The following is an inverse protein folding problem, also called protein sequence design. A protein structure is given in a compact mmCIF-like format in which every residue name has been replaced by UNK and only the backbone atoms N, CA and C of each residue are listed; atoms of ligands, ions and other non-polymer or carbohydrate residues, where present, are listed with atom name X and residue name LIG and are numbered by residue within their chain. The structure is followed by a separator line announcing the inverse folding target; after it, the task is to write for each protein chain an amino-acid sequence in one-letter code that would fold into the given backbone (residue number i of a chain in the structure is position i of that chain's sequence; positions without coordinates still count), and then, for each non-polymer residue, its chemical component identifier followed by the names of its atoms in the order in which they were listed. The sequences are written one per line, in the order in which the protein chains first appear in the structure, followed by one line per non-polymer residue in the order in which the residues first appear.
data_IF_179635708227
#
_entry.id   IF_179635708227
#
_cell.length_a   1.000
_cell.length_b   1.000
_cell.length_c   1.000
_cell.angle_alpha   90.00
_cell.angle_beta   90.00
_cell.angle_gamma   90.00
#
_symmetry.space_group_name_H-M   'P 1'
#
loop_
_entity.id
_entity.type
_entity.pdbx_description
1 polymer ?
#
# COMPACT_ATOMS: atom_id res chain seq x y z
N UNK A 1 -19.73 -31.21 -29.11
CA UNK A 1 -20.19 -29.66 -28.63
C UNK A 1 -20.55 -29.03 -27.50
N UNK A 2 -20.16 -29.99 -26.47
CA UNK A 2 -20.91 -29.32 -25.21
C UNK A 2 -19.67 -28.73 -24.35
N UNK A 3 -18.16 -28.39 -24.50
CA UNK A 3 -17.04 -28.04 -23.97
C UNK A 3 -16.76 -26.55 -23.98
N UNK A 4 -17.77 -25.85 -24.68
CA UNK A 4 -17.80 -24.69 -25.39
C UNK A 4 -18.15 -23.75 -24.03
N UNK A 5 -19.68 -24.22 -23.62
CA UNK A 5 -20.14 -23.27 -22.69
C UNK A 5 -19.28 -23.01 -20.89
N UNK A 6 -18.66 -24.24 -20.94
CA UNK A 6 -18.29 -24.12 -19.23
C UNK A 6 -16.73 -23.01 -19.11
N UNK A 7 -16.18 -23.03 -20.18
CA UNK A 7 -14.89 -22.97 -20.74
C UNK A 7 -15.08 -21.37 -20.33
N UNK A 8 -16.09 -20.58 -21.56
CA UNK A 8 -16.60 -18.64 -21.43
C UNK A 8 -16.99 -18.81 -20.40
N UNK A 9 -17.68 -18.95 -19.70
CA UNK A 9 -18.58 -18.67 -18.22
C UNK A 9 -17.29 -18.60 -17.59
N UNK A 10 -16.44 -19.20 -17.90
CA UNK A 10 -15.34 -19.25 -16.62
C UNK A 10 -14.26 -17.93 -17.01
N UNK A 11 -14.07 -17.72 -18.10
CA UNK A 11 -13.45 -16.64 -18.89
C UNK A 11 -14.18 -15.11 -18.47
N UNK A 12 -15.97 -15.21 -18.83
CA UNK A 12 -16.32 -14.52 -18.60
C UNK A 12 -16.78 -13.86 -17.24
N UNK A 13 -16.60 -15.10 -16.00
CA UNK A 13 -16.63 -14.69 -14.41
C UNK A 13 -15.03 -13.97 -14.14
N UNK A 14 -14.48 -14.61 -14.63
CA UNK A 14 -12.76 -14.15 -14.58
C UNK A 14 -12.45 -12.75 -14.48
N UNK A 15 -13.08 -12.26 -16.00
CA UNK A 15 -12.71 -11.06 -17.05
C UNK A 15 -14.11 -9.84 -15.94
N UNK A 16 -14.91 -10.45 -15.74
CA UNK A 16 -15.85 -9.50 -14.74
C UNK A 16 -15.43 -8.95 -13.56
N UNK A 17 -14.68 -9.97 -13.10
CA UNK A 17 -14.40 -9.82 -11.57
C UNK A 17 -12.94 -8.89 -11.76
N UNK A 18 -12.24 -9.34 -12.84
CA UNK A 18 -11.31 -7.68 -13.55
C UNK A 18 -12.03 -6.64 -13.66
N UNK A 19 -13.26 -6.67 -14.32
CA UNK A 19 -13.93 -5.26 -14.54
C UNK A 19 -14.40 -4.99 -13.44
N UNK A 20 -14.84 -5.32 -12.76
CA UNK A 20 -15.62 -5.16 -11.35
C UNK A 20 -14.54 -4.62 -10.48
N UNK A 21 -13.64 -5.38 -9.92
CA UNK A 21 -12.47 -4.58 -9.09
C UNK A 21 -11.80 -3.43 -9.69
N UNK A 22 -11.65 -3.57 -11.34
CA UNK A 22 -11.80 -2.08 -12.18
C UNK A 22 -12.33 -1.17 -11.89
N UNK A 23 -14.14 -1.54 -12.13
CA UNK A 23 -15.05 -0.06 -11.98
C UNK A 23 -15.08 0.26 -10.49
N UNK A 24 -15.15 -0.53 -9.58
CA UNK A 24 -15.05 -0.17 -8.08
C UNK A 24 -13.73 0.43 -7.56
N UNK A 25 -12.70 0.05 -8.62
CA UNK A 25 -11.07 0.61 -7.70
C UNK A 25 -10.95 1.99 -8.55
N UNK A 26 -10.83 1.54 -10.11
CA UNK A 26 -10.58 2.61 -11.26
C UNK A 26 -11.76 3.37 -12.05
N UNK A 27 -13.19 3.32 -11.58
CA UNK A 27 -14.04 3.81 -12.57
C UNK A 27 -14.11 5.78 -12.23
N UNK A 28 -13.55 6.05 -11.04
CA UNK A 28 -13.37 7.42 -10.42
C UNK A 28 -11.81 7.99 -11.23
N UNK A 29 -10.89 7.36 -11.58
CA UNK A 29 -10.20 7.63 -12.72
C UNK A 29 -10.33 8.11 -14.12
N UNK A 30 -11.43 7.50 -14.53
CA UNK A 30 -11.91 8.32 -16.06
C UNK A 30 -12.53 9.30 -15.55
N UNK A 31 -13.05 9.70 -14.33
CA UNK A 31 -14.01 10.81 -14.47
C UNK A 31 -13.34 12.06 -14.19
N UNK A 32 -12.39 11.67 -13.49
CA UNK A 32 -11.27 13.06 -13.24
C UNK A 32 -10.64 13.45 -14.42
N UNK A 33 -10.74 12.59 -15.52
CA UNK A 33 -9.77 12.50 -16.96
C UNK A 33 -11.14 12.61 -17.71
N UNK A 34 -12.40 13.25 -17.66
CA UNK A 34 -12.93 14.23 -18.94
C UNK A 34 -12.44 15.34 -19.09
N UNK A 35 -11.65 15.65 -21.02
CA UNK A 35 -10.98 16.37 -21.60
C UNK A 35 -11.25 17.72 -21.50
N UNK A 36 -12.21 18.39 -20.46
CA UNK A 36 -12.68 19.71 -20.11
C UNK A 36 -12.28 20.36 -19.04
N UNK A 37 -11.76 19.01 -17.84
CA UNK A 37 -12.05 20.10 -16.33
C UNK A 37 -10.57 20.72 -16.14
N UNK A 38 -10.75 22.38 -15.82
CA UNK A 38 -9.38 22.97 -15.64
C UNK A 38 -9.06 22.65 -14.33
N UNK A 39 -7.69 21.72 -14.48
CA UNK A 39 -6.80 21.75 -13.13
C UNK A 39 -6.87 23.42 -12.74
N UNK A 40 -7.81 22.81 -10.84
CA UNK A 40 -7.11 24.12 -10.02
C UNK A 40 -5.74 24.41 -9.99
N UNK A 41 -6.03 26.30 -10.04
CA UNK A 41 -5.07 27.04 -10.20
C UNK A 41 -4.63 26.98 -9.03
N UNK A 42 -3.35 26.51 -8.76
CA UNK A 42 -2.66 26.85 -7.53
C UNK A 42 -2.28 28.03 -7.35
N UNK A 43 -3.11 29.15 -6.36
CA UNK A 43 -2.51 30.54 -6.48
C UNK A 43 -1.57 30.54 -5.58
N UNK A 44 -0.53 31.01 -5.93
CA UNK A 44 0.25 31.39 -5.86
C UNK A 44 0.71 32.76 -5.07
N UNK A 45 0.07 33.10 -3.85
CA UNK A 45 0.20 34.64 -3.11
C UNK A 45 1.39 35.49 -3.10
N UNK A 46 2.07 34.98 -4.00
CA UNK A 46 3.56 36.25 -3.94
C UNK A 46 3.93 36.19 -5.30
N UNK A 47 2.80 37.09 -6.01
CA UNK A 47 3.50 38.37 -7.29
C UNK A 47 2.52 38.90 -7.37
N UNK A 48 2.19 40.13 -6.70
CA UNK A 48 1.18 41.29 -6.78
C UNK A 48 2.10 42.07 -7.14
N UNK A 49 2.41 42.58 -8.16
CA UNK A 49 2.57 43.73 -9.00
C UNK A 49 2.85 43.65 -10.74
N UNK A 50 2.10 44.14 -11.13
CA UNK A 50 1.80 45.15 -12.82
C UNK A 50 1.92 43.72 -13.62
N UNK A 51 0.27 43.46 -14.05
CA UNK A 51 -0.29 43.60 -15.52
C UNK A 51 -1.79 43.69 -15.83
N UNK A 52 -2.25 45.12 -15.91
CA UNK A 52 -3.39 45.50 -15.97
C UNK A 52 -3.86 44.17 -17.62
N UNK A 53 -4.37 43.69 -17.50
CA UNK A 53 -5.13 42.84 -18.52
C UNK A 53 -6.25 43.55 -19.11
N UNK A 54 -6.89 43.38 -20.20
CA UNK A 54 -8.07 44.39 -20.71
C UNK A 54 -9.05 43.23 -20.49
N UNK A 55 -10.66 43.76 -20.38
CA UNK A 55 -11.49 43.05 -20.25
C UNK A 55 -12.40 42.11 -21.27
N UNK A 56 -11.45 41.01 -21.42
CA UNK A 56 -12.10 40.03 -22.53
C UNK A 56 -13.39 39.55 -22.42
N UNK A 57 -14.59 39.83 -22.59
CA UNK A 57 -15.99 39.43 -23.68
C UNK A 57 -16.46 37.90 -23.10
N UNK A 58 -16.20 37.53 -21.90
CA UNK A 58 -16.98 36.21 -21.02
C UNK A 58 -18.13 36.16 -21.25
N UNK A 59 -18.88 36.00 -22.13
CA UNK A 59 -20.18 35.32 -22.48
C UNK A 59 -20.73 34.98 -21.63
N UNK A 60 -21.49 35.45 -20.78
CA UNK A 60 -22.62 35.01 -19.52
C UNK A 60 -22.98 33.33 -19.92
N UNK A 61 -22.19 32.16 -19.17
CA UNK A 61 -23.13 31.22 -19.32
C UNK A 61 -24.61 31.02 -19.20
N UNK A 62 -25.19 30.44 -19.93
CA UNK A 62 -26.99 30.72 -19.73
C UNK A 62 -27.31 30.07 -18.45
N UNK A 63 -28.23 30.63 -17.91
CA UNK A 63 -28.86 29.64 -16.69
C UNK A 63 -29.36 28.18 -17.21
N UNK A 64 -29.93 27.93 -18.50
CA UNK A 64 -30.12 26.82 -18.95
C UNK A 64 -29.03 25.70 -19.06
N UNK A 65 -27.91 25.86 -19.57
CA UNK A 65 -26.41 25.54 -20.08
C UNK A 65 -25.79 24.66 -18.46
N UNK A 66 -26.01 25.80 -17.37
CA UNK A 66 -25.72 25.43 -15.92
C UNK A 66 -26.99 24.18 -15.65
N UNK A 67 -27.97 24.34 -15.47
CA UNK A 67 -28.51 23.01 -15.16
C UNK A 67 -28.36 21.46 -15.52
N UNK A 68 -28.31 22.03 -17.24
CA UNK A 68 -27.79 20.84 -17.47
C UNK A 68 -26.33 20.09 -17.69
N UNK A 69 -25.60 20.88 -17.02
CA UNK A 69 -24.32 20.81 -16.63
C UNK A 69 -24.67 19.97 -14.98
N UNK A 70 -25.39 21.15 -14.31
CA UNK A 70 -25.63 19.99 -12.73
C UNK A 70 -26.36 19.25 -13.07
N UNK A 71 -27.51 18.48 -13.76
CA UNK A 71 -28.24 17.22 -13.83
C UNK A 71 -26.52 16.27 -14.59
N UNK A 72 -26.07 16.40 -15.46
CA UNK A 72 -25.19 15.18 -15.74
C UNK A 72 -24.36 15.11 -14.98
N UNK A 73 -23.44 16.05 -14.06
CA UNK A 73 -22.82 15.85 -13.02
C UNK A 73 -23.55 14.78 -11.47
N UNK A 74 -24.45 15.24 -11.46
CA UNK A 74 -25.82 14.27 -10.65
C UNK A 74 -25.86 12.79 -10.92
N UNK A 75 -26.24 12.84 -12.20
CA UNK A 75 -26.47 11.50 -12.60
C UNK A 75 -25.41 10.85 -12.71
N UNK A 76 -23.90 11.04 -12.72
CA UNK A 76 -22.91 10.53 -13.07
C UNK A 76 -22.23 10.30 -11.65
N UNK A 77 -22.61 11.16 -10.61
CA UNK A 77 -21.80 10.69 -9.11
C UNK A 77 -23.04 9.81 -8.62
N UNK A 78 -24.25 9.45 -8.75
CA UNK A 78 -25.15 8.31 -8.26
C UNK A 78 -24.75 7.08 -8.77
N UNK A 79 -24.34 7.28 -10.42
CA UNK A 79 -23.98 5.82 -10.97
C UNK A 79 -22.54 5.57 -10.26
N UNK A 80 -21.45 6.20 -9.94
CA UNK A 80 -20.43 5.88 -9.71
C UNK A 80 -20.11 5.55 -7.99
N UNK A 81 -21.32 6.10 -6.82
CA UNK A 81 -21.76 5.28 -5.59
C UNK A 81 -22.50 4.20 -5.92
N UNK A 82 -23.31 4.08 -6.50
CA UNK A 82 -23.75 2.69 -7.00
C UNK A 82 -22.74 1.45 -7.34
N UNK A 83 -21.72 1.92 -8.13
CA UNK A 83 -20.62 1.13 -8.55
C UNK A 83 -19.90 0.57 -7.18
N UNK A 84 -19.07 1.60 -6.70
CA UNK A 84 -18.68 1.73 -5.42
C UNK A 84 -19.48 0.99 -4.10
N UNK A 85 -20.72 0.69 -3.83
CA UNK A 85 -21.67 -0.09 -2.99
C UNK A 85 -21.20 -1.20 -3.41
N UNK A 86 -21.80 -1.69 -5.02
CA UNK A 86 -21.54 -2.97 -5.65
C UNK A 86 -20.16 -3.16 -5.07
N UNK A 87 -19.25 -3.04 -5.45
CA UNK A 87 -17.27 -3.09 -5.19
C UNK A 87 -17.62 -3.57 -3.96
N UNK A 88 -18.54 -2.64 -2.92
CA UNK A 88 -17.94 -2.95 -1.24
C UNK A 88 -19.02 -4.18 -0.77
N UNK A 89 -19.89 -4.71 -1.78
CA UNK A 89 -20.65 -5.50 -1.75
C UNK A 89 -19.94 -7.16 -2.07
N UNK A 90 -19.02 -7.04 -3.42
CA UNK A 90 -18.18 -7.80 -3.55
C UNK A 90 -16.82 -8.21 -2.65
N UNK A 91 -16.42 -7.12 -2.44
CA UNK A 91 -15.55 -7.43 -2.01
C UNK A 91 -15.43 -8.19 -0.42
N UNK A 92 -16.10 -8.72 0.28
CA UNK A 92 -16.08 -9.66 1.00
C UNK A 92 -16.15 -11.14 0.62
N UNK A 93 -16.80 -11.51 -0.55
CA UNK A 93 -16.62 -12.75 -1.45
C UNK A 93 -15.42 -12.85 -1.79
N UNK A 94 -14.78 -12.08 -2.44
CA UNK A 94 -13.23 -12.34 -2.95
C UNK A 94 -12.29 -12.32 -1.82
N UNK A 95 -12.25 -12.57 -0.33
CA UNK A 95 -11.47 -12.12 0.47
C UNK A 95 -11.01 -13.71 0.54
N UNK A 96 -9.95 -14.41 1.15
CA UNK A 96 -9.18 -14.98 1.47
C UNK A 96 -10.20 -15.85 2.10
N UNK A 97 -10.44 -16.90 2.18
CA UNK A 97 -11.38 -17.72 3.00
C UNK A 97 -10.62 -18.87 3.95
N UNK A 98 -11.52 -18.56 5.35
CA UNK A 98 -10.67 -19.82 6.68
C UNK A 98 -11.01 -20.79 6.11
N UNK A 99 -9.17 -21.89 6.55
CA UNK A 99 -9.73 -23.19 5.99
C UNK A 99 -9.09 -23.78 7.49
N UNK A 100 -10.58 -24.69 8.03
CA UNK A 100 -10.34 -25.10 9.47
C UNK A 100 -9.43 -26.13 9.08
N UNK A 101 -9.07 -26.62 7.73
CA UNK A 101 -8.48 -28.12 8.07
C UNK A 101 -7.24 -27.00 7.47
N UNK A 102 -6.28 -27.50 8.35
CA UNK A 102 -4.58 -27.41 8.37
C UNK A 102 -3.99 -27.40 6.88
N UNK A 103 -3.60 -26.92 5.89
CA UNK A 103 -2.69 -27.53 4.47
C UNK A 103 -1.90 -27.90 4.87
N UNK A 104 -1.59 -29.06 3.48
CA UNK A 104 -0.54 -29.87 4.21
C UNK A 104 0.83 -29.11 3.91
N UNK A 105 0.73 -28.13 3.15
CA UNK A 105 1.88 -27.43 3.09
C UNK A 105 2.51 -26.67 4.02
N UNK A 106 1.45 -26.10 5.08
CA UNK A 106 2.09 -26.13 6.15
C UNK A 106 2.96 -26.58 7.11
N UNK A 107 3.90 -26.39 7.61
CA UNK A 107 5.12 -26.72 8.55
C UNK A 107 4.53 -27.61 9.04
N UNK A 108 5.38 -28.99 9.46
CA UNK A 108 4.92 -30.08 10.27
C UNK A 108 5.17 -30.12 12.01
N UNK A 109 4.37 -30.45 12.31
CA UNK A 109 4.59 -30.37 13.89
C UNK A 109 6.37 -30.64 14.48
N UNK A 110 6.99 -29.35 14.86
CA UNK A 110 8.15 -28.92 15.12
C UNK A 110 9.32 -29.04 13.98
N UNK A 111 8.22 -28.30 13.03
CA UNK A 111 9.30 -27.74 12.44
C UNK A 111 9.34 -26.66 12.23
N UNK A 112 10.10 -25.89 13.09
CA UNK A 112 10.43 -23.72 13.08
C UNK A 112 10.62 -23.44 12.40
N UNK A 113 10.10 -21.96 12.27
CA UNK A 113 10.26 -21.17 11.02
C UNK A 113 11.70 -20.92 11.49
N UNK A 114 12.83 -20.00 10.35
CA UNK A 114 13.89 -19.24 10.41
C UNK A 114 13.92 -18.37 11.38
N UNK A 115 12.51 -17.26 11.01
CA UNK A 115 12.12 -16.08 11.62
C UNK A 115 10.45 -15.97 10.96
N UNK A 116 10.31 -15.26 12.58
CA UNK A 116 8.62 -14.50 12.04
C UNK A 116 8.96 -12.87 11.92
N UNK A 117 8.20 -12.21 10.94
CA UNK A 117 8.01 -11.12 10.98
C UNK A 117 6.10 -10.81 11.15
N UNK A 118 5.83 -9.33 11.27
CA UNK A 118 4.43 -9.30 11.40
C UNK A 118 4.02 -8.10 10.50
N UNK A 119 3.29 -8.18 9.57
CA UNK A 119 2.79 -6.59 9.00
C UNK A 119 1.41 -6.56 9.66
N UNK A 120 1.29 -4.53 10.14
CA UNK A 120 0.22 -3.81 10.11
C UNK A 120 -0.20 -2.84 9.21
N UNK A 121 -1.40 -2.49 9.09
CA UNK A 121 -1.53 -1.71 8.11
C UNK A 121 -2.76 -0.95 8.63
N UNK A 122 -2.90 0.29 7.58
CA UNK A 122 -4.11 0.35 7.62
C UNK A 122 -4.66 1.33 9.53
N UNK A 123 -3.48 2.39 10.00
CA UNK A 123 -3.98 1.93 11.53
C UNK A 123 -5.15 3.07 12.22
N UNK A 124 -4.94 4.12 11.14
CA UNK A 124 -6.03 5.10 10.67
C UNK A 124 -5.60 6.35 12.39
N UNK A 125 -4.64 6.34 13.02
CA UNK A 125 -4.67 6.69 14.51
C UNK A 125 -5.62 8.01 14.48
N UNK A 126 -6.09 8.47 15.61
CA UNK A 126 -6.92 9.65 15.75
C UNK A 126 -7.22 9.77 16.60
N UNK A 127 -6.79 11.00 16.95
CA UNK A 127 -6.95 11.65 18.72
C UNK A 127 -5.91 10.98 19.59
N UNK A 128 -4.75 9.98 19.06
CA UNK A 128 -4.19 9.84 20.34
C UNK A 128 -4.18 8.01 20.79
N UNK A 129 -5.42 7.63 20.05
CA UNK A 129 -6.13 6.31 20.45
C UNK A 129 -5.57 5.37 19.69
N UNK A 130 -4.75 4.71 20.86
CA UNK A 130 -3.56 3.28 20.53
C UNK A 130 -3.92 2.07 21.08
N UNK A 131 -5.25 1.83 22.11
CA UNK A 131 -5.71 0.62 22.27
C UNK A 131 -5.88 -0.58 21.82
N UNK A 132 -6.54 -0.38 20.51
CA UNK A 132 -6.46 -1.63 19.63
C UNK A 132 -5.29 -2.14 19.43
N UNK A 133 -4.08 -1.11 18.52
CA UNK A 133 -2.67 -1.24 18.23
C UNK A 133 -1.71 -1.99 19.63
N UNK A 134 -1.98 -1.01 21.11
CA UNK A 134 -1.70 -1.44 22.12
C UNK A 134 -1.96 -3.37 22.21
N UNK A 135 -3.28 -3.87 22.03
CA UNK A 135 -3.52 -4.93 22.35
C UNK A 135 -3.04 -6.08 21.39
N UNK A 136 -2.96 -5.34 19.96
CA UNK A 136 -2.37 -6.06 19.04
C UNK A 136 -0.62 -6.51 19.07
N UNK A 137 -0.22 -5.49 19.16
CA UNK A 137 1.31 -5.55 19.90
C UNK A 137 2.08 -6.31 20.95
N UNK A 138 0.81 -6.36 22.08
CA UNK A 138 0.81 -7.54 23.10
C UNK A 138 0.41 -8.62 23.00
N UNK A 139 -0.65 -9.01 21.90
CA UNK A 139 -0.38 -10.20 21.56
C UNK A 139 0.18 -10.85 20.70
N UNK A 140 0.59 -10.16 20.06
CA UNK A 140 1.94 -10.47 18.78
C UNK A 140 3.25 -10.90 20.03
N UNK A 141 3.40 -9.92 20.74
CA UNK A 141 4.64 -10.34 21.69
C UNK A 141 5.03 -11.52 22.28
N UNK A 142 3.25 -11.56 22.77
CA UNK A 142 3.39 -13.06 23.72
C UNK A 142 3.35 -14.37 22.69
N UNK A 143 2.39 -14.57 21.88
CA UNK A 143 2.34 -15.19 21.06
C UNK A 143 2.78 -15.75 19.94
N UNK A 144 3.48 -14.50 19.60
CA UNK A 144 3.89 -14.86 18.05
C UNK A 144 5.52 -14.30 18.06
N UNK A 145 5.79 -13.66 19.30
CA UNK A 145 7.67 -13.15 19.45
C UNK A 145 7.69 -12.91 17.91
N UNK A 146 7.55 -12.04 17.27
CA UNK A 146 8.60 -11.51 15.85
C UNK A 146 10.12 -11.21 16.20
N UNK A 147 10.35 -11.54 14.82
CA UNK A 147 11.73 -10.87 14.98
C UNK A 147 11.83 -9.43 14.56
N UNK A 148 10.57 -8.79 13.92
CA UNK A 148 10.48 -7.39 13.34
C UNK A 148 8.91 -6.79 13.17
N UNK A 149 8.69 -5.59 13.35
CA UNK A 149 7.31 -5.55 12.85
C UNK A 149 8.15 -4.45 11.07
N UNK A 150 6.49 -4.52 10.21
CA UNK A 150 6.71 -3.25 9.31
C UNK A 150 4.74 -2.69 9.28
N UNK A 151 5.01 -1.18 8.87
CA UNK A 151 3.83 -1.15 8.91
C UNK A 151 3.78 -0.21 7.40
N UNK A 152 2.89 -0.87 7.26
CA UNK A 152 2.39 -0.48 5.24
C UNK A 152 1.55 0.78 5.14
N UNK A 153 1.25 1.89 5.54
CA UNK A 153 0.57 2.81 5.29
C UNK A 153 -0.43 2.81 6.23
N UNK A 154 -0.78 4.23 5.97
CA UNK A 154 -2.45 4.79 6.38
C UNK A 154 -1.83 4.33 8.15
N UNK A 155 -1.10 5.20 8.82
CA UNK A 155 -0.82 4.93 10.04
C UNK A 155 -1.24 5.83 10.81
N UNK A 156 -1.48 7.17 10.58
CA UNK A 156 -2.22 8.30 11.24
C UNK A 156 -3.34 9.02 10.42
N UNK A 157 -4.04 9.47 10.76
CA UNK A 157 -5.32 10.24 10.05
C UNK A 157 -6.10 11.21 11.15
N UNK A 158 -6.68 12.43 10.40
CA UNK A 158 -7.47 13.30 10.91
C UNK A 158 -6.55 14.73 10.93
N UNK A 159 -6.85 15.98 11.03
CA UNK A 159 -6.64 17.43 10.67
C UNK A 159 -5.25 17.62 11.31
N UNK A 160 -4.44 17.00 12.52
CA UNK A 160 -3.48 17.31 12.57
C UNK A 160 -2.31 16.17 12.22
N UNK A 161 -1.69 15.60 11.03
CA UNK A 161 -1.34 14.75 11.11
C UNK A 161 0.03 14.91 11.74
N UNK A 162 1.09 15.89 11.31
CA UNK A 162 2.31 16.44 11.93
C UNK A 162 2.25 15.84 13.55
N UNK A 163 1.22 16.25 14.23
CA UNK A 163 1.28 16.04 15.40
C UNK A 163 0.88 14.26 16.03
N UNK A 164 -0.49 13.99 15.20
CA UNK A 164 -0.65 12.39 14.84
C UNK A 164 0.51 11.32 14.58
N UNK A 165 1.62 11.81 14.23
CA UNK A 165 3.20 11.30 13.28
C UNK A 165 3.82 11.45 14.14
N UNK A 166 4.10 12.37 14.93
CA UNK A 166 4.84 12.68 16.13
C UNK A 166 4.68 11.86 17.32
N UNK A 167 3.66 11.67 17.65
CA UNK A 167 3.03 10.86 18.60
C UNK A 167 3.00 8.91 17.82
N UNK A 168 2.43 9.15 17.01
CA UNK A 168 2.65 7.40 16.52
C UNK A 168 4.46 7.21 16.59
N UNK A 169 5.31 8.15 16.44
CA UNK A 169 6.60 7.33 16.61
C UNK A 169 7.06 7.35 18.03
N UNK A 170 6.91 8.17 18.39
CA UNK A 170 7.61 8.20 19.61
C UNK A 170 6.67 7.00 20.86
N UNK A 171 5.42 6.29 20.52
CA UNK A 171 4.24 5.45 20.80
C UNK A 171 5.24 3.99 20.50
N UNK A 172 5.06 3.64 19.00
CA UNK A 172 6.24 2.78 18.63
C UNK A 172 7.45 2.86 19.08
N UNK A 173 8.71 3.88 19.12
CA UNK A 173 9.79 4.35 19.80
C UNK A 173 9.91 3.57 21.23
N UNK A 174 8.77 3.67 22.51
CA UNK A 174 8.22 3.14 23.28
C UNK A 174 8.35 1.82 23.67
N UNK A 175 7.08 1.40 22.89
CA UNK A 175 6.53 0.10 22.98
C UNK A 175 7.58 -1.04 22.26
N UNK A 176 7.70 -0.66 20.90
CA UNK A 176 8.44 -2.13 20.32
C UNK A 176 9.80 -1.79 20.70
N UNK A 177 10.49 -0.94 20.56
CA UNK A 177 11.86 -0.15 20.67
C UNK A 177 12.47 -0.62 22.35
N UNK A 178 12.12 0.38 22.88
CA UNK A 178 12.67 0.35 24.35
C UNK A 178 12.07 -0.67 25.21
N UNK A 179 10.49 -1.30 25.38
CA UNK A 179 10.00 -2.15 26.08
C UNK A 179 9.95 -2.96 25.76
N UNK A 180 9.83 -3.89 24.09
CA UNK A 180 10.26 -5.09 24.16
C UNK A 180 11.42 -5.18 23.06
N UNK A 181 12.19 -4.36 23.01
CA UNK A 181 13.42 -4.41 21.73
C UNK A 181 13.10 -5.24 20.55
N UNK A 182 12.00 -5.39 20.17
CA UNK A 182 11.60 -5.17 19.01
C UNK A 182 11.56 -4.02 18.08
N UNK A 183 13.02 -4.37 16.62
CA UNK A 183 12.35 -3.67 15.70
C UNK A 183 11.22 -3.38 14.52
N UNK A 184 11.28 -1.95 14.30
CA UNK A 184 9.86 -1.88 13.32
C UNK A 184 10.70 -0.88 12.42
N UNK A 185 9.72 -1.66 11.21
CA UNK A 185 10.00 -0.53 9.80
C UNK A 185 8.69 0.03 9.34
N UNK A 186 8.39 0.88 8.71
CA UNK A 186 7.09 1.75 8.24
C UNK A 186 7.34 2.32 6.96
N UNK A 187 5.92 2.39 6.73
CA UNK A 187 6.37 3.03 4.53
C UNK A 187 4.90 4.19 5.06
N UNK A 188 4.83 5.29 4.08
CA UNK A 188 4.09 6.31 3.70
C UNK A 188 2.66 5.69 3.41
N UNK A 189 1.37 5.48 3.73
CA UNK A 189 -0.09 5.07 3.30
C UNK A 189 -0.46 7.10 2.71
N UNK A 190 -1.15 7.31 1.55
CA UNK A 190 -1.90 7.89 1.26
C UNK A 190 -2.53 9.29 2.30
N UNK A 191 -2.86 8.38 3.03
CA UNK A 191 -3.41 9.25 4.46
C UNK A 191 -1.91 9.69 5.23
N UNK A 192 -0.55 9.50 4.62
CA UNK A 192 0.32 10.07 5.52
C UNK A 192 0.99 10.73 4.93
N UNK A 193 0.97 11.18 3.76
CA UNK A 193 2.28 11.93 2.44
C UNK A 193 2.63 13.14 3.13
N UNK A 194 1.85 13.95 4.28
CA UNK A 194 2.68 15.23 4.73
C UNK A 194 3.12 15.14 5.82
N UNK A 195 4.46 15.18 5.85
CA UNK A 195 5.38 15.58 7.04
C UNK A 195 5.97 13.81 7.59
N UNK A 196 5.44 12.76 7.18
CA UNK A 196 6.40 11.70 7.09
C UNK A 196 7.81 11.24 7.70
N UNK A 197 8.33 11.86 6.19
CA UNK A 197 9.66 11.97 7.01
C UNK A 197 10.53 12.93 7.48
N UNK A 198 9.86 13.66 7.54
CA UNK A 198 10.32 14.47 9.06
C UNK A 198 9.84 14.02 10.11
N UNK A 199 9.48 12.86 10.37
CA UNK A 199 8.68 12.14 11.90
C UNK A 199 9.67 10.79 11.50
N UNK A 200 9.38 10.06 10.49
CA UNK A 200 9.74 8.62 10.64
C UNK A 200 11.05 8.04 10.01
N UNK A 201 11.71 8.97 9.10
CA UNK A 201 12.58 8.37 8.35
C UNK A 201 12.17 8.37 7.13
N UNK A 202 13.10 7.99 6.02
CA UNK A 202 13.01 7.95 4.56
C UNK A 202 11.53 7.04 4.77
N UNK A 203 10.48 6.34 3.59
CA UNK A 203 9.50 5.97 3.13
C UNK A 203 10.22 4.68 2.58
N UNK A 204 11.40 5.17 1.83
CA UNK A 204 11.96 4.20 1.30
C UNK A 204 13.47 3.38 1.92
N UNK A 205 13.13 2.02 2.32
CA UNK A 205 14.81 1.44 2.71
C UNK A 205 14.59 -0.14 1.93
N UNK A 206 15.56 -0.59 2.56
CA UNK A 206 16.08 -1.80 2.18
C UNK A 206 16.68 -2.80 2.95
N UNK A 207 16.65 -3.57 3.63
CA UNK A 207 17.58 -4.57 4.31
C UNK A 207 17.48 -5.87 3.73
N UNK A 208 18.58 -6.76 4.50
CA UNK A 208 18.28 -8.41 4.58
C UNK A 208 18.32 -8.77 5.65
N UNK A 209 17.60 -9.76 5.70
CA UNK A 209 17.54 -10.54 7.35
C UNK A 209 16.92 -12.05 6.95
N UNK A 210 17.80 -13.00 7.19
CA UNK A 210 17.59 -14.32 7.48
C UNK A 210 17.96 -14.85 5.87
N UNK A 211 18.76 -14.25 4.71
CA UNK A 211 19.17 -14.38 3.36
C UNK A 211 17.59 -13.56 2.38
N UNK A 212 16.66 -13.32 2.97
CA UNK A 212 15.42 -12.44 2.63
C UNK A 212 15.89 -11.00 2.67
N UNK A 213 15.48 -10.06 1.49
CA UNK A 213 15.99 -8.92 1.21
C UNK A 213 14.58 -8.37 1.49
N UNK A 214 14.12 -7.56 2.62
CA UNK A 214 13.02 -6.63 2.50
C UNK A 214 12.88 -5.46 1.92
N UNK A 215 12.38 -4.55 0.81
CA UNK A 215 11.76 -3.44 0.76
C UNK A 215 10.51 -2.96 1.17
N UNK A 216 10.78 -1.70 1.21
CA UNK A 216 9.51 -0.75 1.73
C UNK A 216 9.50 0.37 0.53
N UNK A 217 8.51 0.79 0.10
CA UNK A 217 8.27 1.81 -0.60
C UNK A 217 7.01 3.04 -0.71
N UNK A 218 7.36 4.27 -0.69
CA UNK A 218 6.41 4.87 -0.26
C UNK A 218 6.29 5.55 -1.59
N UNK A 219 5.29 5.67 -1.94
CA UNK A 219 4.69 6.55 -2.94
C UNK A 219 5.28 7.85 -3.12
N UNK A 220 5.97 8.58 -4.09
CA UNK A 220 6.45 10.17 -4.16
C UNK A 220 5.51 11.10 -4.28
N UNK A 221 4.30 11.17 -4.56
CA UNK A 221 3.13 12.08 -4.69
C UNK A 221 1.97 10.88 -4.19
N UNK A 222 1.09 11.97 -3.23
CA UNK A 222 -0.68 11.32 -3.25
C UNK A 222 -1.14 12.44 -3.37
N UNK A 223 -2.16 12.32 -4.01
CA UNK A 223 -3.86 13.33 -4.12
C UNK A 223 -4.24 12.84 -2.98
N UNK A 224 -3.82 13.53 -1.60
CA UNK A 224 -4.83 13.08 -0.48
C UNK A 224 -6.49 13.06 -0.47
N UNK A 225 -6.96 13.78 -1.50
CA UNK A 225 -8.35 13.80 -1.83
C UNK A 225 -8.80 12.57 -3.07
N UNK A 226 -8.32 11.94 -3.79
CA UNK A 226 -8.56 11.15 -4.60
C UNK A 226 -8.09 9.36 -4.11
N UNK A 227 -6.98 9.71 -3.52
CA UNK A 227 -6.03 8.44 -3.04
C UNK A 227 -5.39 8.08 -4.21
N UNK A 228 -5.27 8.53 -5.01
CA UNK A 228 -3.78 8.48 -6.17
C UNK A 228 -2.87 8.63 -5.86
N UNK A 229 -1.91 8.23 -5.57
CA UNK A 229 -0.55 8.09 -5.65
C UNK A 229 -0.12 7.73 -6.97
N UNK A 230 1.74 7.93 -7.39
CA UNK A 230 2.62 8.19 -8.27
C UNK A 230 3.73 7.80 -7.99
N UNK A 231 4.47 6.62 -8.35
CA UNK A 231 5.96 6.75 -7.83
C UNK A 231 6.86 6.58 -9.04
N UNK A 232 7.82 7.80 -8.59
CA UNK A 232 9.14 8.04 -9.60
C UNK A 232 10.10 7.51 -9.59
N UNK A 233 10.75 7.08 -7.96
CA UNK A 233 11.97 6.32 -7.77
C UNK A 233 12.51 5.04 -8.43
N UNK A 234 11.60 4.74 -9.73
CA UNK A 234 11.98 3.73 -10.06
C UNK A 234 13.15 3.22 -10.37
N UNK A 235 14.05 3.58 -11.12
CA UNK A 235 15.77 3.69 -10.76
C UNK A 235 16.82 3.09 -10.02
N UNK A 236 16.39 3.65 -8.59
CA UNK A 236 16.21 3.29 -7.33
C UNK A 236 15.73 1.88 -7.17
N UNK A 237 14.54 1.70 -7.30
CA UNK A 237 13.84 0.34 -6.99
C UNK A 237 14.67 -0.58 -8.37
N UNK A 238 15.10 -0.46 -9.34
CA UNK A 238 15.89 -1.24 -10.11
C UNK A 238 17.44 -1.77 -9.72
N UNK A 239 18.02 -0.73 -8.59
CA UNK A 239 19.30 -0.90 -8.49
C UNK A 239 19.28 -1.79 -7.29
N UNK A 240 18.17 -1.58 -6.42
CA UNK A 240 17.84 -2.68 -5.08
C UNK A 240 17.34 -3.81 -5.17
N UNK A 241 16.67 -3.95 -6.49
CA UNK A 241 16.08 -5.11 -6.92
C UNK A 241 17.04 -6.08 -7.57
N UNK A 242 18.15 -5.61 -8.30
CA UNK A 242 19.62 -6.31 -8.77
C UNK A 242 20.05 -7.19 -7.46
N UNK A 243 19.62 -6.92 -6.36
CA UNK A 243 20.62 -7.81 -5.51
C UNK A 243 19.71 -8.89 -5.85
N UNK A 244 20.90 -10.46 -5.58
CA UNK A 244 20.51 -11.55 -5.52
C UNK A 244 19.80 -11.81 -5.12
N UNK A 245 19.08 -11.43 -4.05
CA UNK A 245 18.15 -11.99 -2.60
C UNK A 245 16.96 -12.58 -2.90
N UNK A 246 16.03 -13.38 -2.86
CA UNK A 246 14.87 -13.55 -2.35
C UNK A 246 13.96 -12.48 -2.23
N UNK A 247 13.19 -11.54 -2.36
CA UNK A 247 13.10 -10.51 -2.18
C UNK A 247 10.97 -9.96 -1.62
N UNK A 248 10.96 -9.66 -0.70
CA UNK A 248 9.89 -9.16 -0.34
C UNK A 248 9.52 -7.37 -0.23
N UNK A 249 8.66 -7.36 -1.47
CA UNK A 249 8.06 -5.96 -1.49
C UNK A 249 7.14 -5.30 -0.24
N UNK A 250 7.31 -4.39 0.10
CA UNK A 250 6.09 -3.31 0.92
C UNK A 250 5.71 -2.26 0.06
N UNK A 251 4.54 -2.03 -0.22
CA UNK A 251 3.92 -0.98 -0.55
C UNK A 251 2.48 -0.79 0.19
N UNK A 252 2.03 1.03 0.13
CA UNK A 252 0.89 1.01 0.69
C UNK A 252 -0.36 0.17 -0.47
N UNK A 253 0.15 1.08 -1.64
CA UNK A 253 -1.28 0.84 -2.19
C UNK A 253 -0.47 -0.29 -3.66
N UNK A 254 -1.78 -0.98 -3.62
CA UNK A 254 -1.38 -2.60 -4.59
C UNK A 254 -0.90 -2.12 -5.72
N UNK A 255 0.33 -2.60 -6.20
CA UNK A 255 0.98 -2.74 -7.62
C UNK A 255 -0.46 -4.06 -8.35
N UNK A 256 -1.50 -4.85 -7.81
CA UNK A 256 -2.07 -5.74 -7.93
C UNK A 256 -3.39 -5.87 -7.11
N UNK A 257 -4.42 -6.23 -7.50
CA UNK A 257 -4.75 -4.82 -8.18
C UNK A 257 -4.24 -3.79 -8.09
N UNK A 258 -3.74 -3.26 -9.54
CA UNK A 258 -2.59 -1.87 -9.43
C UNK A 258 -3.89 -0.21 -8.58
N UNK A 259 -3.33 0.09 -7.75
CA UNK A 259 -4.35 1.52 -7.21
C UNK A 259 -3.63 2.85 -7.51
N UNK A 260 -2.33 2.88 -7.79
CA UNK A 260 -1.45 3.82 -8.50
C UNK A 260 -1.32 4.40 -9.77
N UNK A 261 -0.77 5.67 -9.97
CA UNK A 261 -1.08 5.74 -11.46
C UNK A 261 -0.15 4.79 -12.46
N UNK A 262 0.98 4.80 -12.08
CA UNK A 262 1.74 4.03 -12.48
C UNK A 262 2.47 2.16 -11.94
N UNK A 263 1.29 1.88 -11.66
CA UNK A 263 1.75 0.77 -11.12
C UNK A 263 2.01 -0.77 -11.90
N UNK A 264 1.54 -0.13 -12.86
CA UNK A 264 2.54 -1.51 -14.42
C UNK A 264 3.27 -1.28 -14.43
N UNK A 265 4.34 0.07 -14.19
CA UNK A 265 5.66 0.47 -14.30
C UNK A 265 6.74 -0.12 -13.32
N UNK A 266 5.56 -0.40 -11.77
CA UNK A 266 6.58 -1.03 -10.82
C UNK A 266 6.48 -2.33 -10.90
N UNK A 267 5.21 -2.87 -11.80
CA UNK A 267 4.69 -4.19 -11.85
C UNK A 267 6.05 -5.03 -12.87
N UNK A 268 6.30 -4.69 -13.67
CA UNK A 268 6.98 -4.44 -15.18
C UNK A 268 8.50 -4.81 -14.12
N UNK A 269 8.84 -3.91 -13.25
CA UNK A 269 10.17 -3.77 -12.78
C UNK A 269 10.27 -5.23 -11.90
N UNK A 270 9.22 -5.49 -10.67
CA UNK A 270 8.93 -6.16 -9.96
C UNK A 270 9.18 -7.71 -10.92
N UNK A 271 8.19 -8.06 -11.94
CA UNK A 271 8.69 -9.30 -13.12
C UNK A 271 9.92 -9.40 -13.22
N UNK A 272 10.64 -8.23 -13.94
CA UNK A 272 11.67 -8.57 -14.18
C UNK A 272 12.98 -8.76 -13.36
N UNK A 273 12.94 -8.89 -12.37
CA UNK A 273 13.97 -8.55 -11.18
C UNK A 273 14.22 -10.21 -11.15
N UNK A 274 13.51 -11.11 -10.81
CA UNK A 274 12.78 -11.91 -11.20
C UNK A 274 12.92 -13.01 -9.72
N UNK A 275 13.77 -11.93 -8.79
CA UNK A 275 14.42 -12.38 -7.20
C UNK A 275 12.87 -12.28 -6.51
N UNK A 276 11.93 -11.23 -6.80
CA UNK A 276 10.78 -10.79 -6.39
C UNK A 276 9.74 -11.75 -6.08
N UNK A 277 9.39 -12.27 -4.97
CA UNK A 277 8.28 -13.33 -5.27
C UNK A 277 7.32 -13.30 -4.30
N UNK A 278 7.03 -12.20 -3.56
CA UNK A 278 5.69 -11.08 -2.94
C UNK A 278 5.91 -9.96 -2.67
N UNK A 279 4.83 -9.63 -2.80
CA UNK A 279 4.45 -8.35 -2.62
C UNK A 279 3.40 -8.16 -1.45
N UNK A 280 3.55 -6.91 -0.64
CA UNK A 280 2.73 -6.79 0.56
C UNK A 280 1.94 -5.85 0.72
N UNK A 281 0.61 -5.33 0.55
CA UNK A 281 -0.23 -3.54 0.59
C UNK A 281 -0.80 -3.99 1.93
N UNK A 282 -1.40 -2.63 1.63
CA UNK A 282 -2.15 -2.06 2.80
C UNK A 282 -3.51 -1.42 2.27
N UNK A 283 -4.13 -0.62 2.37
CA UNK A 283 -5.09 0.60 1.19
C UNK A 283 -6.53 0.13 1.28
N UNK A 284 -6.51 -0.89 0.74
CA UNK A 284 -7.47 -2.43 0.18
C UNK A 284 -8.48 -2.39 1.65
N UNK A 285 -7.95 -2.12 2.77
CA UNK A 285 -8.48 -3.05 4.10
C UNK A 285 -9.47 -4.45 4.17
N UNK A 286 -8.97 -5.08 3.10
CA UNK A 286 -9.35 -6.34 3.09
C UNK A 286 -8.39 -7.73 2.59
N UNK A 287 -8.72 -9.01 3.46
CA UNK A 287 -7.63 -10.08 2.89
C UNK A 287 -7.62 -10.37 1.60
N UNK A 288 -6.54 -10.17 0.95
CA UNK A 288 -6.92 -10.41 -0.60
C UNK A 288 -5.63 -11.55 -0.78
N UNK A 289 -5.51 -12.33 -1.69
CA UNK A 289 -4.58 -12.39 -2.55
C UNK A 289 -4.83 -13.22 -3.61
N UNK A 290 -3.73 -12.60 -4.50
CA UNK A 290 -3.75 -12.66 -6.61
C UNK A 290 -2.32 -13.27 -6.25
N UNK A 291 -2.13 -14.23 -7.30
CA UNK A 291 -0.70 -15.00 -7.50
C UNK A 291 -1.13 -14.16 -9.40
N UNK A 292 0.04 -13.78 -9.99
CA UNK A 292 0.74 -13.03 -11.11
C UNK A 292 2.26 -13.38 -11.33
N UNK A 293 2.83 -14.08 -12.55
CA UNK A 293 4.06 -13.88 -12.97
C UNK A 293 4.83 -14.92 -11.92
N UNK A 294 4.07 -15.54 -11.37
CA UNK A 294 5.15 -16.21 -10.17
C UNK A 294 5.14 -15.54 -8.78
N UNK A 295 4.72 -14.15 -9.01
CA UNK A 295 4.39 -13.53 -7.76
C UNK A 295 3.14 -13.46 -6.41
N UNK A 296 3.41 -13.57 -5.55
CA UNK A 296 1.96 -13.65 -4.58
C UNK A 296 2.02 -12.20 -4.20
N UNK A 297 0.66 -11.54 -4.59
CA UNK A 297 0.25 -9.92 -4.00
C UNK A 297 -0.61 -10.15 -3.08
N UNK A 298 -0.49 -9.93 -1.71
CA UNK A 298 -0.93 -10.04 -0.58
C UNK A 298 -1.40 -8.35 0.03
N UNK A 299 -2.51 -8.77 0.28
CA UNK A 299 -3.31 -7.48 0.85
C UNK A 299 -3.67 -8.04 2.78
N UNK A 300 -3.38 -6.72 2.98
CA UNK A 300 -3.85 -7.32 4.65
C UNK A 300 -4.91 -6.25 5.21
N UNK A 301 -5.73 -7.05 6.02
CA UNK A 301 -6.55 -6.21 6.29
C UNK A 301 -6.24 -4.80 6.95
N UNK A 302 -7.02 -4.16 7.32
CA UNK A 302 -6.92 -2.62 8.53
C UNK A 302 -7.24 -3.27 9.89
N UNK A 303 -5.99 -2.60 10.25
CA UNK A 303 -6.48 -2.50 12.04
C UNK A 303 -7.40 -2.28 12.45
N UNK A 304 -7.58 -1.02 11.51
CA UNK A 304 -8.92 -0.09 12.17
C UNK A 304 -10.11 -0.24 11.35
N UNK A 305 -10.03 0.15 9.75
CA UNK A 305 -11.33 0.37 9.54
C UNK A 305 -11.87 -0.99 8.97
N UNK A 306 -11.46 -1.84 8.85
CA UNK A 306 -12.24 -3.73 8.60
C UNK A 306 -12.95 -3.94 10.33
N UNK A 307 -14.26 -4.16 10.21
CA UNK A 307 -15.08 -5.02 11.42
C UNK A 307 -14.07 -5.91 12.05
N UNK A 308 -13.26 -6.55 11.24
CA UNK A 308 -12.60 -7.57 11.87
C UNK A 308 -11.44 -7.43 12.79
N UNK A 309 -10.62 -6.39 12.85
CA UNK A 309 -9.87 -5.89 12.66
C UNK A 309 -8.35 -6.81 12.94
N UNK A 310 -7.30 -6.46 12.29
CA UNK A 310 -6.41 -7.43 12.45
C UNK A 310 -4.98 -7.10 11.29
N UNK A 311 -4.33 -8.01 11.10
CA UNK A 311 -2.51 -7.70 10.93
C UNK A 311 -2.34 -9.41 10.42
N UNK A 312 -1.23 -9.51 9.68
CA UNK A 312 -0.68 -10.95 9.07
C UNK A 312 0.96 -11.00 9.70
N UNK A 313 0.56 -12.38 10.46
CA UNK A 313 2.31 -12.79 10.59
C UNK A 313 2.78 -13.78 9.61
N UNK A 314 4.09 -13.53 9.41
CA UNK A 314 4.81 -14.23 8.30
C UNK A 314 6.03 -15.20 8.77
N UNK A 315 5.84 -16.60 8.88
CA UNK A 315 6.67 -17.68 9.33
C UNK A 315 7.59 -17.73 8.28
N UNK A 316 8.89 -17.66 8.14
CA UNK A 316 10.18 -17.91 7.02
C UNK A 316 10.49 -19.14 7.36
N UNK A 317 10.34 -19.93 6.57
CA UNK A 317 11.29 -21.29 6.15
C UNK A 317 12.11 -21.17 5.00
N UNK A 318 13.01 -22.03 4.85
CA UNK A 318 14.36 -22.14 4.25
C UNK A 318 13.48 -22.31 2.14
N UNK A 319 12.24 -22.58 2.18
CA UNK A 319 12.02 -22.53 0.86
C UNK A 319 10.42 -21.94 0.80
N UNK A 320 9.79 -21.52 1.62
CA UNK A 320 8.69 -20.93 1.44
C UNK A 320 8.34 -19.95 2.74
N UNK A 321 7.42 -18.76 2.76
CA UNK A 321 6.74 -17.58 3.54
C UNK A 321 5.61 -18.40 4.13
N UNK A 322 5.14 -18.94 5.40
CA UNK A 322 3.78 -19.44 5.57
C UNK A 322 3.00 -18.10 6.82
N UNK A 323 1.64 -17.44 6.12
CA UNK A 323 1.28 -16.32 6.22
C UNK A 323 -0.09 -16.88 6.93
N UNK A 324 -0.01 -16.28 8.58
CA UNK A 324 -1.00 -16.72 9.40
C UNK A 324 -1.72 -15.23 9.34
N UNK A 325 -3.24 -14.87 9.43
CA UNK A 325 -3.83 -13.93 9.66
C UNK A 325 -4.66 -14.01 10.70
N UNK A 326 -4.65 -13.19 11.41
CA UNK A 326 -5.41 -12.87 13.18
C UNK A 326 -6.17 -11.60 12.81
N UNK A 327 -6.98 -11.96 13.63
CA UNK A 327 -8.43 -11.08 13.48
C UNK A 327 -8.44 -10.51 15.00
N UNK A 328 -9.28 -9.83 15.47
CA UNK A 328 -10.11 -9.63 16.63
C UNK A 328 -11.05 -10.26 17.15
N UNK A 329 -11.32 -11.10 18.24
CA UNK A 329 -12.34 -11.56 18.47
C UNK A 329 -14.05 -11.48 18.97
N UNK A 330 -14.95 -11.40 18.81
CA UNK A 330 -15.77 -10.67 19.99
C UNK A 330 -15.45 -10.92 21.39
N UNK A 331 -14.82 -11.16 22.07
CA UNK A 331 -14.34 -11.35 23.62
C UNK A 331 -12.96 -10.46 23.73
N UNK A 332 -12.90 -9.19 22.54
CA UNK A 332 -11.62 -8.37 21.85
C UNK A 332 -10.35 -8.58 22.43
N UNK A 333 -10.13 -9.88 22.06
CA UNK A 333 -9.16 -10.58 22.21
C UNK A 333 -8.30 -11.19 20.55
N UNK A 334 -7.20 -10.87 19.85
CA UNK A 334 -6.67 -11.41 18.73
C UNK A 334 -6.50 -12.94 18.78
N UNK A 335 -6.83 -13.60 18.02
CA UNK A 335 -7.06 -15.17 17.79
C UNK A 335 -6.05 -15.33 16.25
N UNK A 336 -5.61 -16.34 16.04
CA UNK A 336 -5.68 -17.01 14.59
C UNK A 336 -6.56 -17.61 13.92
N UNK A 337 -7.60 -16.80 12.83
CA UNK A 337 -8.76 -16.51 11.99
C UNK A 337 -8.49 -17.92 11.61
N UNK A 338 -7.66 -18.94 11.00
CA UNK A 338 -7.58 -20.72 10.53
C UNK A 338 -7.14 -19.73 8.83
N UNK A 339 -6.67 -18.40 8.48
CA UNK A 339 -6.66 -18.14 6.94
C UNK A 339 -5.60 -18.36 6.94
N UNK A 340 -5.16 -19.34 6.09
CA UNK A 340 -3.64 -19.52 5.72
C UNK A 340 -3.32 -19.12 3.93
N UNK A 341 -2.30 -18.94 4.00
CA UNK A 341 -1.19 -18.25 2.68
C UNK A 341 -0.21 -18.78 2.35
N UNK A 342 0.35 -19.29 1.67
CA UNK A 342 2.09 -19.22 1.02
C UNK A 342 2.64 -18.67 0.01
N UNK A 343 3.77 -18.57 -0.22
CA UNK A 343 4.84 -18.06 -1.15
C UNK A 343 5.82 -19.11 -0.77
N UNK A 344 6.54 -19.62 -2.49
CA UNK A 344 7.37 -20.52 -2.13
C UNK A 344 8.43 -19.42 -2.92
N UNK A 345 9.96 -19.37 -2.45
CA UNK A 345 11.01 -18.71 -2.30
C UNK A 345 11.13 -19.50 -4.10
N UNK A 346 11.96 -18.69 -4.80
CA UNK A 346 12.48 -19.10 -6.32
C UNK A 346 13.52 -20.31 -5.94
N UNK A 347 13.62 -21.45 -6.42
CA UNK A 347 14.56 -22.67 -6.40
C UNK A 347 15.50 -21.98 -6.73
N UNK A 348 15.99 -21.31 -7.57
CA UNK A 348 17.91 -20.59 -7.42
C UNK A 348 18.34 -19.97 -6.30
N UNK A 349 17.22 -19.68 -5.54
CA UNK A 349 17.28 -18.21 -4.52
C UNK A 349 17.35 -19.19 -2.91
N UNK A 350 17.34 -20.75 -2.92
CA UNK A 350 17.22 -21.42 -1.47
C UNK A 350 18.41 -21.35 -0.89
N UNK A 351 19.48 -21.35 -1.59
CA UNK A 351 21.13 -21.69 -1.15
C UNK A 351 21.10 -20.23 -0.18
N UNK A 352 20.75 -19.27 -0.65
CA UNK A 352 21.23 -17.61 0.03
C UNK A 352 20.62 -17.48 1.53
N UNK A 353 18.92 -18.55 1.70
CA UNK A 353 18.57 -18.15 3.07
C UNK A 353 19.21 -19.69 4.14
N UNK A 354 20.21 -18.39 4.50
CA UNK A 354 21.27 -19.00 5.34
C UNK A 354 20.18 -19.57 6.77
N UNK A 355 20.39 -21.00 7.45
CA UNK A 355 20.08 -21.06 8.79
C UNK A 355 20.90 -20.36 9.73
N UNK A 356 21.53 -19.52 9.38
CA UNK A 356 22.56 -18.85 10.48
C UNK A 356 21.78 -16.92 10.15
N UNK A 357 21.28 -16.12 11.40
CA UNK A 357 20.57 -14.61 10.97
C UNK A 357 22.22 -13.65 10.57
N UNK A 358 22.56 -13.87 10.08
CA UNK A 358 23.64 -12.90 9.88
C UNK A 358 23.11 -11.11 9.96
N UNK A 359 22.82 -10.14 10.95
CA UNK A 359 21.98 -9.30 11.33
C UNK A 359 23.14 -7.80 10.85
N UNK A 360 23.34 -8.38 9.42
CA UNK A 360 23.22 -6.65 8.78
C UNK A 360 22.07 -5.76 8.17
N UNK A 361 21.66 -5.60 9.33
CA UNK A 361 20.24 -4.43 9.02
C UNK A 361 21.40 -3.17 9.10
N UNK A 362 20.59 -2.55 7.54
CA UNK A 362 20.36 -1.32 7.92
C UNK A 362 19.94 -0.63 8.95
N UNK A 363 20.24 0.11 9.42
CA UNK A 363 20.00 0.74 10.80
C UNK A 363 18.23 0.97 10.43
N UNK A 364 17.01 0.54 11.60
CA UNK A 364 15.70 0.52 11.26
C UNK A 364 15.53 2.26 11.27
N UNK A 365 14.59 2.66 10.97
CA UNK A 365 13.62 3.52 10.53
C UNK A 365 13.76 4.76 11.63
N UNK A 366 14.10 3.73 13.02
CA UNK A 366 14.62 4.70 14.68
C UNK A 366 16.01 5.22 14.56
N UNK A 367 16.94 5.02 13.68
CA UNK A 367 18.03 5.21 13.67
C UNK A 367 18.59 5.62 12.21
N UNK A 368 17.81 6.04 11.15
CA UNK A 368 18.00 6.55 9.56
C UNK A 368 18.07 8.20 10.25
N UNK A 369 19.72 8.73 9.94
CA UNK A 369 19.52 10.01 10.12
C UNK A 369 19.51 9.84 8.26
N UNK A 370 18.58 11.11 8.43
CA UNK A 370 17.99 11.83 7.37
C UNK A 370 19.25 12.64 6.21
N UNK A 371 19.25 12.09 4.69
CA UNK A 371 19.94 12.99 4.27
C UNK A 371 18.71 14.48 3.94
N UNK A 372 19.43 15.36 4.58
CA UNK A 372 18.28 16.90 4.34
C UNK A 372 18.32 17.78 3.17
N UNK A 373 18.69 16.89 2.03
CA UNK A 373 18.51 17.70 0.93
C UNK A 373 17.03 17.08 -0.21
N UNK A 374 16.13 16.21 0.43
CA UNK A 374 15.04 15.37 -0.29
C UNK A 374 14.03 16.59 -0.66
N UNK A 375 13.66 17.38 -0.01
CA UNK A 375 13.04 18.90 -0.42
C UNK A 375 13.30 19.61 -1.07
N UNK A 376 14.94 20.25 -1.15
CA UNK A 376 15.45 20.48 -2.59
C UNK A 376 15.44 19.96 -3.55
N UNK A 377 16.01 18.69 -3.58
CA UNK A 377 15.65 18.28 -4.76
C UNK A 377 14.40 17.86 -5.59
N UNK A 378 13.50 17.85 -4.87
CA UNK A 378 11.86 17.84 -4.87
C UNK A 378 11.38 18.92 -5.73
N UNK A 379 11.92 20.04 -5.25
CA UNK A 379 11.42 21.27 -5.93
C UNK A 379 11.78 21.35 -7.27
N UNK A 380 13.15 21.20 -7.30
CA UNK A 380 13.91 21.01 -8.81
C UNK A 380 13.58 20.27 -9.45
N UNK A 381 12.78 19.08 -9.26
CA UNK A 381 12.26 18.13 -9.98
C UNK A 381 10.56 18.24 -10.27
N UNK A 382 10.08 19.04 -10.06
CA UNK A 382 8.82 19.53 -10.17
C UNK A 382 9.10 20.55 -11.33
N UNK A 383 10.08 21.50 -10.56
CA UNK A 383 10.41 22.38 -11.78
C UNK A 383 10.79 22.21 -13.17
N UNK A 384 11.56 21.46 -13.01
CA UNK A 384 12.39 20.36 -14.53
C UNK A 384 10.86 20.08 -15.07
N UNK A 385 10.31 19.06 -14.50
CA UNK A 385 8.82 18.50 -15.51
C UNK A 385 7.75 19.33 -16.15
N UNK A 386 7.66 20.37 -14.87
CA UNK A 386 6.37 21.36 -15.13
C UNK A 386 7.16 22.41 -16.46
N UNK A 387 8.46 22.81 -16.61
CA UNK A 387 8.70 23.63 -17.68
C UNK A 387 8.57 22.64 -18.96
N UNK A 388 8.53 21.01 -19.22
CA UNK A 388 8.62 20.43 -20.05
C UNK A 388 7.32 20.01 -20.53
N UNK A 389 6.28 20.00 -19.54
CA UNK A 389 5.02 19.89 -19.92
C UNK A 389 4.26 21.37 -20.50
N UNK A 390 4.79 22.76 -19.94
CA UNK A 390 4.82 23.55 -20.64
C UNK A 390 5.16 23.91 -22.19
N UNK A 391 6.55 23.74 -22.01
CA UNK A 391 7.01 24.00 -23.62
C UNK A 391 6.17 22.95 -24.60
N UNK A 392 5.80 21.98 -24.14
CA UNK A 392 4.97 20.88 -25.14
C UNK A 392 3.35 21.24 -25.32
N UNK A 393 3.09 22.28 -24.69
CA UNK A 393 1.84 22.74 -25.03
C UNK A 393 1.57 23.96 -25.41
N UNK A 394 2.53 24.85 -25.38
CA UNK A 394 2.84 25.70 -26.58
C UNK A 394 2.97 25.51 -27.89
N UNK A 395 3.80 24.26 -28.14
CA UNK A 395 3.83 23.78 -29.62
C UNK A 395 2.60 22.97 -29.99
#
# INVERSE_FOLDING_TARGET
MFLKGTIMKKILKRNLIICITWACFFFPYFIAMGKDSPLPKVENKRFKKHNKLSPSSKKPISKKSRKLRNKHWIKKSRWIQNILRFGKSIAPLMEVKRNPKRPSWVPRKGEKPLFVFVQITDLHLWRERTFLLDKAIDYIHNQINPAFFVFTGDNVSGPDRKKGQRFLKHHLDQKLVKERKTPYFIIRGDNDAKYFEENFGSSNWAFVYGGIQFVGIGLDYDIDWVGIGFFEQQEWLKKVLRRPYPTILFLHQPVYPPTFWNASEVERIMVNSQNVFMGLYGHIHYDFAFRKKGILHIHCLSLRQNSRHGFKAYFVYPDRVVVQTHELNKDGRFHFSNIWQVAYLPKPLHSRVEKRVHHRLTLPNSQIHHVRDFQEMFEKVLEKRFKRLWKNLQK
#
